data_IF_977335981954
#
_entry.id   IF_977335981954
#
_cell.length_a   1.000
_cell.length_b   1.000
_cell.length_c   1.000
_cell.angle_alpha   90.00
_cell.angle_beta   90.00
_cell.angle_gamma   90.00
#
_symmetry.space_group_name_H-M   'P 1'
#
loop_
_entity.id
_entity.type
_entity.pdbx_description
1 polymer ?
#
# COMPACT_ATOMS: atom_id res chain seq x y z
N UNK A 1 9.52 -6.80 13.43
CA UNK A 1 10.04 -7.80 11.64
C UNK A 1 10.46 -9.36 12.25
N UNK A 2 11.76 -9.45 13.23
CA UNK A 2 12.21 -10.71 13.65
C UNK A 2 11.00 -11.73 13.84
N UNK A 3 10.23 -11.18 15.19
CA UNK A 3 9.34 -12.00 15.91
C UNK A 3 8.36 -12.38 14.67
N UNK A 4 8.00 -11.39 13.74
CA UNK A 4 6.83 -12.04 13.24
C UNK A 4 7.08 -13.15 11.15
N UNK A 5 8.70 -12.95 11.12
CA UNK A 5 9.21 -13.75 9.74
C UNK A 5 9.76 -15.09 10.21
N UNK A 6 10.07 -14.75 11.89
CA UNK A 6 11.18 -16.23 12.24
C UNK A 6 10.46 -17.32 11.83
N UNK A 7 9.13 -17.85 12.21
CA UNK A 7 8.43 -18.65 12.39
C UNK A 7 7.29 -18.73 10.94
N UNK A 8 8.08 -18.33 9.74
CA UNK A 8 7.25 -18.06 8.82
C UNK A 8 7.92 -18.79 7.58
N UNK A 9 7.47 -19.75 6.09
CA UNK A 9 7.63 -20.22 5.67
C UNK A 9 7.78 -19.98 4.59
N UNK A 10 8.60 -19.99 3.25
CA UNK A 10 8.37 -19.58 1.69
C UNK A 10 7.06 -21.28 1.64
N UNK A 11 6.44 -20.23 0.61
CA UNK A 11 5.49 -21.54 0.16
C UNK A 11 5.85 -21.20 -1.57
N UNK A 12 5.97 -21.94 -2.48
CA UNK A 12 6.19 -21.44 -3.93
C UNK A 12 4.81 -21.92 -4.55
N UNK A 13 4.16 -20.19 -4.34
CA UNK A 13 2.45 -19.92 -4.81
C UNK A 13 2.02 -19.38 -6.27
N UNK A 14 1.49 -19.38 -7.03
CA UNK A 14 1.12 -18.41 -8.17
C UNK A 14 -0.32 -17.75 -7.41
N UNK A 15 -0.60 -16.16 -7.83
CA UNK A 15 -1.96 -15.93 -8.07
C UNK A 15 -3.09 -16.16 -8.35
N UNK A 16 -4.31 -17.21 -7.68
CA UNK A 16 -5.18 -18.27 -8.48
C UNK A 16 -6.50 -16.82 -8.48
N UNK A 17 -6.55 -16.60 -9.91
CA UNK A 17 -8.11 -15.79 -9.74
C UNK A 17 -7.54 -14.36 -9.70
N UNK A 18 -9.01 -13.39 -8.92
CA UNK A 18 -8.21 -12.28 -8.66
C UNK A 18 -7.98 -12.22 -6.90
N UNK A 19 -7.16 -11.09 -6.63
CA UNK A 19 -7.09 -10.78 -5.54
C UNK A 19 -7.92 -9.77 -5.09
N UNK A 20 -8.54 -10.03 -3.90
CA UNK A 20 -9.27 -9.06 -3.33
C UNK A 20 -9.04 -8.07 -2.94
N UNK A 21 -9.49 -6.96 -2.48
CA UNK A 21 -9.01 -5.48 -2.04
C UNK A 21 -8.36 -5.36 -1.82
N UNK A 22 -7.97 -6.07 -0.04
CA UNK A 22 -7.09 -5.98 0.70
C UNK A 22 -5.60 -6.37 0.60
N UNK A 23 -5.77 -7.23 -0.16
CA UNK A 23 -4.65 -7.60 -1.02
C UNK A 23 -4.31 -6.87 -2.10
N UNK A 24 -5.12 -6.39 -3.01
CA UNK A 24 -4.17 -5.30 -4.05
C UNK A 24 -3.71 -4.16 -3.30
N UNK A 25 -4.38 -3.74 -2.23
CA UNK A 25 -4.00 -2.14 -1.58
C UNK A 25 -2.49 -2.56 -0.59
N UNK A 26 -2.48 -3.91 -0.16
CA UNK A 26 -1.26 -4.08 0.22
C UNK A 26 -0.07 -4.40 -0.59
N UNK A 27 -0.67 -4.79 -1.94
CA UNK A 27 0.72 -4.72 -2.76
C UNK A 27 0.94 -3.84 -3.30
N UNK A 28 0.27 -3.01 -3.89
CA UNK A 28 0.15 -1.29 -4.56
C UNK A 28 0.90 -0.38 -3.15
N UNK A 29 1.33 -0.81 -1.84
CA UNK A 29 2.04 -0.38 -0.50
C UNK A 29 3.00 -1.08 -0.76
N UNK A 30 3.08 -2.16 -1.16
CA UNK A 30 4.45 -3.00 -0.96
C UNK A 30 5.63 -2.23 -2.55
N UNK A 31 4.91 -1.71 -3.44
CA UNK A 31 5.79 -1.27 -4.73
C UNK A 31 5.63 0.21 -4.28
N UNK A 32 4.72 0.84 -3.94
CA UNK A 32 5.37 2.12 -3.57
C UNK A 32 6.13 2.43 -2.61
N UNK A 33 6.03 1.58 -1.76
CA UNK A 33 7.49 1.39 -0.66
C UNK A 33 8.61 0.96 -1.32
N UNK A 34 8.64 -0.14 -2.23
CA UNK A 34 9.92 0.16 -2.79
C UNK A 34 10.54 1.20 -3.78
N UNK A 35 9.72 1.91 -4.44
CA UNK A 35 9.69 3.06 -5.53
C UNK A 35 10.85 4.29 -4.37
N UNK A 36 9.70 4.42 -3.23
CA UNK A 36 10.58 5.36 -2.74
C UNK A 36 11.37 5.09 -1.64
N UNK A 37 11.76 3.64 -1.22
CA UNK A 37 13.07 3.54 -1.08
C UNK A 37 14.19 3.34 -2.06
N UNK A 38 14.13 2.92 -3.14
CA UNK A 38 14.96 3.51 -4.20
C UNK A 38 15.52 4.84 -3.95
N UNK A 39 14.47 5.41 -4.17
CA UNK A 39 14.51 7.01 -4.21
C UNK A 39 15.54 7.31 -2.91
N UNK A 40 15.12 7.00 -1.25
CA UNK A 40 16.04 7.52 -0.91
C UNK A 40 17.14 6.78 -0.33
N UNK A 41 17.56 5.86 -1.31
CA UNK A 41 19.09 5.24 -1.04
C UNK A 41 19.81 6.16 -2.46
N UNK A 42 19.29 5.79 -3.66
CA UNK A 42 20.15 6.89 -4.47
C UNK A 42 20.36 8.57 -4.68
N UNK A 43 19.00 9.22 -4.21
CA UNK A 43 19.02 10.45 -4.85
C UNK A 43 19.09 11.71 -3.14
N UNK A 44 18.67 10.83 -2.11
CA UNK A 44 18.84 11.42 -0.83
C UNK A 44 19.96 10.80 0.26
N UNK A 45 20.47 9.63 0.04
CA UNK A 45 21.11 9.15 1.25
C UNK A 45 20.49 9.09 2.51
N UNK A 46 18.87 9.28 2.72
CA UNK A 46 17.96 9.26 3.80
C UNK A 46 17.63 7.78 4.85
N UNK A 47 18.67 7.56 5.26
CA UNK A 47 18.50 5.85 5.46
C UNK A 47 16.96 6.12 6.79
N UNK A 48 17.08 7.51 7.60
CA UNK A 48 15.85 7.22 8.55
C UNK A 48 14.91 7.00 7.86
N UNK A 49 14.89 7.74 6.58
CA UNK A 49 13.28 7.55 6.03
C UNK A 49 13.03 5.99 5.48
N UNK A 50 14.15 5.06 5.17
CA UNK A 50 13.94 3.91 4.70
C UNK A 50 13.30 3.21 5.71
N UNK A 51 13.89 3.38 6.86
CA UNK A 51 13.61 2.53 8.05
C UNK A 51 12.41 3.09 8.07
N UNK A 52 11.45 4.04 8.52
CA UNK A 52 10.32 4.40 8.34
C UNK A 52 9.43 3.99 7.82
N UNK A 53 9.88 3.73 6.30
CA UNK A 53 9.04 3.77 5.18
C UNK A 53 8.76 1.59 5.65
N UNK A 54 9.61 1.05 6.02
CA UNK A 54 9.79 -0.46 6.03
C UNK A 54 8.44 -0.50 7.34
N UNK A 55 8.89 0.05 8.30
CA UNK A 55 7.97 0.25 9.40
C UNK A 55 6.55 0.25 9.17
N UNK A 56 6.05 1.69 7.95
CA UNK A 56 4.91 1.72 8.14
C UNK A 56 4.16 0.14 7.32
N UNK A 57 5.32 0.02 6.42
CA UNK A 57 4.28 -0.88 5.32
C UNK A 57 4.48 -2.35 6.06
N UNK A 58 5.43 -2.26 7.18
CA UNK A 58 4.99 -3.79 8.16
C UNK A 58 3.38 -3.57 9.17
N UNK A 59 3.64 -2.08 9.48
CA UNK A 59 2.55 -1.69 10.20
C UNK A 59 1.23 -2.20 9.55
N UNK A 60 1.06 -1.99 8.27
CA UNK A 60 0.10 -1.63 7.01
C UNK A 60 -0.48 -3.32 6.36
N UNK A 61 0.77 -3.81 7.04
CA UNK A 61 -0.12 -5.15 6.52
C UNK A 61 -1.59 -6.01 7.18
N UNK A 62 -2.98 -6.31 6.13
CA UNK A 62 -3.61 -7.06 6.84
C UNK A 62 -3.60 -8.31 7.76
N UNK A 63 -4.33 -8.38 8.34
CA UNK A 63 -4.83 -9.37 9.86
C UNK A 63 -4.71 -11.00 9.02
N UNK A 64 -5.53 -10.86 7.81
CA UNK A 64 -5.43 -12.45 6.91
C UNK A 64 -4.14 -12.57 6.83
N UNK A 65 -3.23 -11.68 6.49
CA UNK A 65 -1.68 -11.93 6.36
C UNK A 65 -0.50 -12.23 7.50
N UNK A 66 -0.85 -11.29 8.73
CA UNK A 66 -0.18 -11.76 9.86
C UNK A 66 -0.40 -12.43 10.80
N UNK A 67 -1.77 -13.24 10.48
CA UNK A 67 -2.09 -14.64 11.14
C UNK A 67 -1.79 -15.85 10.50
N UNK A 68 -2.46 -16.43 10.74
CA UNK A 68 -2.41 -18.06 9.91
C UNK A 68 -2.98 -17.67 8.85
N UNK A 69 -2.40 -18.04 7.43
CA UNK A 69 -1.95 -18.06 6.39
C UNK A 69 -3.25 -19.10 5.77
N UNK A 70 -4.19 -18.74 5.65
CA UNK A 70 -5.45 -19.15 4.81
C UNK A 70 -5.22 -19.69 3.12
N UNK A 71 -4.98 -18.88 2.31
CA UNK A 71 -5.04 -18.75 1.02
C UNK A 71 -3.82 -18.84 0.26
N UNK A 72 -3.61 -18.96 -1.18
CA UNK A 72 -2.46 -19.01 -1.61
C UNK A 72 -2.16 -17.55 -2.02
N UNK A 73 -2.92 -16.94 -2.10
CA UNK A 73 -3.12 -15.12 -2.12
C UNK A 73 -2.44 -14.61 -1.02
N UNK A 74 -2.85 -14.83 0.02
CA UNK A 74 -2.15 -14.44 1.12
C UNK A 74 -1.19 -14.81 1.09
N UNK A 75 -0.29 -16.22 1.10
CA UNK A 75 0.68 -16.75 0.52
C UNK A 75 1.55 -16.09 -0.43
N UNK A 76 0.95 -15.53 -1.23
CA UNK A 76 1.98 -14.87 -2.08
C UNK A 76 2.29 -13.35 -1.72
N UNK A 77 1.42 -12.73 -1.18
CA UNK A 77 1.46 -11.20 -0.87
C UNK A 77 2.80 -11.36 0.15
N UNK A 78 2.42 -12.41 1.07
CA UNK A 78 3.23 -12.58 2.19
C UNK A 78 4.79 -12.81 1.78
N UNK A 79 4.81 -13.62 0.66
CA UNK A 79 6.15 -14.07 0.00
C UNK A 79 7.07 -12.49 -0.31
N UNK A 80 6.21 -11.41 -1.37
CA UNK A 80 7.05 -10.63 -1.97
C UNK A 80 6.86 -9.26 -0.94
N UNK A 81 5.89 -9.66 -0.04
CA UNK A 81 6.50 -8.78 1.50
C UNK A 81 7.89 -8.76 1.47
N UNK A 82 7.96 -10.16 2.71
CA UNK A 82 8.96 -10.46 3.12
C UNK A 82 10.40 -10.39 2.70
N UNK A 83 10.31 -10.77 0.94
CA UNK A 83 11.59 -11.15 0.29
C UNK A 83 11.98 -9.20 -0.29
N UNK A 84 10.61 -8.03 -0.24
CA UNK A 84 11.13 -6.92 -0.63
C UNK A 84 11.70 -6.07 0.82
N UNK A 85 11.39 -6.65 1.94
CA UNK A 85 11.51 -5.56 2.91
C UNK A 85 12.72 -6.14 3.30
N UNK A 86 13.39 -7.27 3.61
CA UNK A 86 14.48 -7.92 4.02
C UNK A 86 15.15 -7.04 3.14
N UNK A 87 14.73 -7.20 1.40
CA UNK A 87 16.12 -6.53 0.53
C UNK A 87 16.17 -5.38 0.41
N UNK A 88 15.39 -4.34 0.75
CA UNK A 88 15.26 -3.05 0.90
C UNK A 88 15.92 -2.65 2.65
N UNK A 89 15.92 -3.56 3.65
CA UNK A 89 16.60 -3.52 4.82
C UNK A 89 18.02 -3.72 4.78
N UNK A 90 18.49 -4.78 3.97
CA UNK A 90 19.68 -5.37 3.63
C UNK A 90 21.11 -4.35 3.75
N UNK A 91 21.16 -3.09 3.02
CA UNK A 91 22.01 -2.37 3.34
C UNK A 91 22.06 -1.64 4.58
N UNK A 92 21.15 -1.53 5.34
CA UNK A 92 21.19 -1.13 6.80
C UNK A 92 21.50 -2.24 7.94
N UNK A 93 20.70 -3.38 7.80
CA UNK A 93 21.61 -4.69 8.81
C UNK A 93 21.43 -5.36 8.73
N UNK A 94 22.78 -6.14 7.41
CA UNK A 94 22.44 -7.17 6.71
C UNK A 94 22.57 -8.68 7.20
N UNK A 95 23.31 -8.87 8.41
CA UNK A 95 23.08 -9.98 9.10
C UNK A 95 21.99 -10.65 9.77
N UNK A 96 21.16 -9.44 9.90
CA UNK A 96 19.45 -10.24 10.28
C UNK A 96 18.26 -10.15 9.29
N UNK A 97 18.61 -9.77 8.42
CA UNK A 97 18.08 -9.70 6.91
C UNK A 97 18.78 -11.18 6.30
N UNK A 98 19.78 -10.85 6.34
CA UNK A 98 20.66 -12.68 5.79
C UNK A 98 19.78 -13.83 6.54
N UNK A 99 20.16 -13.73 8.04
CA UNK A 99 19.52 -14.92 8.65
C UNK A 99 17.83 -15.10 8.44
N UNK A 100 17.30 -13.88 8.60
CA UNK A 100 15.80 -13.95 7.90
C UNK A 100 15.76 -14.26 6.64
N UNK A 101 16.36 -13.91 5.83
CA UNK A 101 16.28 -14.28 4.30
C UNK A 101 16.34 -16.04 4.15
N UNK A 102 17.61 -16.54 4.52
CA UNK A 102 17.90 -18.11 4.95
C UNK A 102 16.81 -18.70 5.60
N UNK A 103 16.02 -18.19 6.65
CA UNK A 103 15.40 -18.85 7.14
C UNK A 103 13.83 -19.15 6.72
N UNK A 104 13.68 -18.09 6.40
CA UNK A 104 12.35 -17.92 5.28
C UNK A 104 12.27 -18.78 3.63
N UNK A 105 13.32 -18.74 3.50
CA UNK A 105 14.08 -19.36 1.59
C UNK A 105 14.22 -20.71 1.97
N UNK A 106 14.71 -21.06 3.16
CA UNK A 106 15.41 -22.42 3.16
C UNK A 106 16.90 -22.21 2.72
N UNK A 107 17.87 -21.33 2.29
CA UNK A 107 18.54 -21.49 1.48
C UNK A 107 18.74 -21.64 -0.05
N UNK A 108 17.63 -21.02 -0.61
CA UNK A 108 17.30 -21.02 -2.10
C UNK A 108 17.33 -20.21 -2.78
N UNK A 109 18.39 -19.10 -2.25
CA UNK A 109 18.51 -17.84 -2.88
C UNK A 109 19.52 -16.94 -2.09
N UNK A 110 20.60 -16.36 -2.71
CA UNK A 110 21.16 -15.28 -1.98
C UNK A 110 20.59 -13.83 -1.83
N UNK A 111 20.62 -13.23 -0.73
CA UNK A 111 19.67 -11.81 -0.87
C UNK A 111 20.72 -10.47 -1.27
N UNK A 112 21.74 -10.99 -1.43
CA UNK A 112 23.19 -10.32 -1.96
C UNK A 112 22.66 -9.85 -3.66
N UNK A 113 22.49 -10.37 -4.41
CA UNK A 113 22.44 -10.50 -5.85
C UNK A 113 21.04 -9.78 -6.16
N UNK A 114 19.89 -9.18 -5.27
CA UNK A 114 18.73 -8.77 -6.27
C UNK A 114 18.72 -7.36 -5.09
N UNK A 115 18.00 -6.44 -5.88
CA UNK A 115 17.21 -5.05 -5.31
C UNK A 115 16.08 -5.47 -5.94
N UNK A 116 14.60 -4.95 -5.05
CA UNK A 116 13.36 -5.34 -5.63
C UNK A 116 13.47 -4.32 -6.30
N UNK A 117 12.29 -4.97 -7.27
CA UNK A 117 11.44 -4.18 -8.51
C UNK A 117 10.51 -3.59 -8.17
N UNK A 118 9.60 -2.64 -8.89
CA UNK A 118 8.59 -2.14 -8.58
C UNK A 118 7.76 -2.06 -10.08
N UNK A 119 6.61 -2.30 -10.02
CA UNK A 119 5.72 -2.43 -11.39
C UNK A 119 4.80 -1.17 -11.13
N UNK A 120 4.80 0.32 -11.82
CA UNK A 120 4.17 0.95 -12.10
C UNK A 120 2.53 0.76 -12.28
N UNK A 121 2.30 -0.21 -12.97
CA UNK A 121 1.06 -0.63 -12.71
C UNK A 121 0.38 -0.75 -11.69
N UNK A 122 0.82 -1.80 -10.69
CA UNK A 122 0.58 -1.80 -9.43
C UNK A 122 0.33 -0.85 -8.47
N UNK A 123 0.79 0.31 -9.28
CA UNK A 123 1.17 1.88 -7.44
C UNK A 123 -0.61 2.46 -7.84
N UNK A 124 -1.07 2.34 -9.46
CA UNK A 124 -2.49 2.67 -9.85
C UNK A 124 -3.12 2.84 -8.56
N UNK A 125 -4.02 3.53 -8.12
CA UNK A 125 -5.25 3.63 -7.31
C UNK A 125 -6.75 3.20 -8.13
N UNK A 126 -7.04 2.35 -8.56
CA UNK A 126 -8.67 2.51 -9.29
C UNK A 126 -9.44 3.46 -8.57
N UNK A 127 -9.17 3.53 -6.89
CA UNK A 127 -9.99 4.41 -5.88
C UNK A 127 -9.14 5.42 -5.32
N UNK A 128 -10.34 6.59 -4.65
CA UNK A 128 -9.84 7.59 -4.15
C UNK A 128 -10.68 7.89 -3.05
N UNK A 129 -10.73 8.37 -2.29
CA UNK A 129 -11.25 9.16 -0.69
C UNK A 129 -11.66 10.56 -1.02
N UNK A 130 -12.68 10.72 -1.38
CA UNK A 130 -13.10 12.06 -1.77
C UNK A 130 -13.71 12.68 0.01
N UNK A 131 -13.41 13.70 0.42
CA UNK A 131 -13.79 14.02 1.45
C UNK A 131 -14.74 14.78 0.93
N UNK A 132 -16.01 15.63 1.61
CA UNK A 132 -17.31 16.19 1.22
C UNK A 132 -17.31 16.78 2.03
N UNK A 133 -17.11 18.12 2.06
CA UNK A 133 -17.14 19.11 2.67
C UNK A 133 -18.09 20.34 2.81
N UNK A 134 -19.17 20.42 4.36
CA UNK A 134 -20.26 22.05 3.73
C UNK A 134 -19.30 22.68 4.04
N UNK A 135 -19.27 23.79 3.80
CA UNK A 135 -19.01 25.31 4.70
C UNK A 135 -17.91 25.10 6.01
N UNK A 136 -16.68 24.45 5.23
CA UNK A 136 -15.04 24.06 5.71
C UNK A 136 -16.00 23.23 6.46
N UNK A 137 -16.73 22.24 6.84
CA UNK A 137 -16.60 20.87 8.09
C UNK A 137 -16.99 19.72 6.87
N UNK A 138 -16.49 18.75 6.96
CA UNK A 138 -16.07 17.49 6.73
C UNK A 138 -17.56 16.95 7.21
N UNK A 139 -18.32 16.17 6.11
CA UNK A 139 -19.84 15.85 5.91
C UNK A 139 -19.80 14.24 5.87
N UNK A 140 -18.76 13.74 5.08
CA UNK A 140 -18.92 12.80 4.12
C UNK A 140 -17.83 12.24 3.73
N UNK A 141 -16.79 11.28 3.77
CA UNK A 141 -15.92 10.04 2.84
C UNK A 141 -16.65 9.51 1.34
N UNK A 142 -16.08 9.24 0.64
CA UNK A 142 -16.77 8.26 -0.21
C UNK A 142 -15.43 7.89 -1.17
N UNK A 143 -15.73 6.70 -1.74
CA UNK A 143 -14.67 5.98 -2.38
C UNK A 143 -15.33 5.73 -3.78
N UNK A 144 -14.42 6.73 -4.99
CA UNK A 144 -14.77 6.87 -5.82
C UNK A 144 -13.96 6.34 -6.77
N UNK A 145 -14.00 5.53 -7.76
CA UNK A 145 -12.85 5.36 -9.02
C UNK A 145 -12.33 6.21 -9.97
N UNK A 146 -11.18 6.15 -10.35
CA UNK A 146 -10.48 7.33 -10.48
C UNK A 146 -10.75 7.51 -11.85
N UNK A 147 -11.51 6.77 -12.74
CA UNK A 147 -12.32 6.63 -13.72
C UNK A 147 -13.82 7.44 -13.96
N UNK A 148 -14.52 7.95 -13.08
CA UNK A 148 -15.59 9.00 -13.07
C UNK A 148 -15.37 9.97 -13.78
N UNK A 149 -16.10 10.13 -14.49
CA UNK A 149 -16.33 11.53 -14.89
C UNK A 149 -17.28 12.85 -13.52
N UNK A 150 -16.85 14.16 -13.76
CA UNK A 150 -16.96 15.20 -12.76
C UNK A 150 -18.22 15.02 -12.40
N UNK A 151 -19.80 14.86 -13.21
CA UNK A 151 -20.92 14.78 -13.15
C UNK A 151 -21.10 13.89 -12.65
N UNK A 152 -20.92 12.45 -12.68
CA UNK A 152 -20.95 11.30 -11.58
C UNK A 152 -20.47 11.43 -10.21
N UNK A 153 -19.66 11.99 -9.74
CA UNK A 153 -18.68 12.13 -8.63
C UNK A 153 -20.01 13.72 -8.09
N UNK A 154 -20.15 14.05 -8.86
CA UNK A 154 -21.25 15.13 -8.05
C UNK A 154 -22.76 14.61 -7.95
N UNK A 155 -23.40 13.89 -8.21
CA UNK A 155 -24.48 12.77 -8.33
C UNK A 155 -24.18 11.69 -6.76
N UNK A 156 -22.46 11.14 -6.87
CA UNK A 156 -22.72 10.11 -5.55
C UNK A 156 -22.43 10.60 -4.44
N UNK A 157 -21.84 12.37 -4.41
CA UNK A 157 -21.89 13.26 -3.47
C UNK A 157 -22.79 13.71 -2.69
N UNK A 158 -23.82 14.13 -3.75
CA UNK A 158 -25.03 14.17 -3.34
C UNK A 158 -25.98 13.01 -2.97
N UNK A 159 -25.59 11.99 -3.06
CA UNK A 159 -26.64 10.74 -2.31
C UNK A 159 -26.24 10.32 -1.12
N UNK A 160 -25.16 11.23 -0.52
CA UNK A 160 -24.64 11.34 1.12
C UNK A 160 -25.95 11.65 1.48
N UNK A 161 -26.83 10.77 2.39
CA UNK A 161 -27.82 11.33 3.22
C UNK A 161 -27.63 12.52 4.12
N UNK A 162 -26.06 13.22 4.58
CA UNK A 162 -26.34 13.88 5.35
C UNK A 162 -25.63 15.57 4.72
N UNK A 163 -25.36 15.13 3.24
CA UNK A 163 -24.80 16.11 2.45
C UNK A 163 -26.70 16.71 1.51
N UNK A 164 -27.12 15.82 1.55
CA UNK A 164 -29.07 15.98 0.96
C UNK A 164 -29.58 16.98 1.96
N UNK A 165 -29.63 16.49 2.87
CA UNK A 165 -30.44 17.22 4.31
C UNK A 165 -29.96 18.74 4.16
N UNK A 166 -28.61 18.82 4.03
CA UNK A 166 -28.38 20.11 4.20
C UNK A 166 -28.03 20.87 2.89
N UNK A 167 -28.10 20.74 1.75
CA UNK A 167 -27.75 21.64 0.14
C UNK A 167 -29.44 21.93 0.25
N UNK A 168 -30.55 21.22 0.30
CA UNK A 168 -31.86 21.76 0.23
C UNK A 168 -32.12 22.12 -1.51
N UNK A 169 -32.58 23.35 -1.57
CA UNK A 169 -32.76 24.17 -2.40
C UNK A 169 -31.77 25.15 -3.21
N UNK A 170 -30.20 24.98 -2.57
CA UNK A 170 -29.49 25.40 -2.88
C UNK A 170 -28.33 25.10 -3.74
N UNK A 171 -27.67 26.10 -5.06
CA UNK A 171 -26.99 25.63 -5.73
C UNK A 171 -25.62 25.81 -5.04
N UNK A 172 -24.64 24.72 -5.42
CA UNK A 172 -23.36 23.93 -5.12
C UNK A 172 -22.58 25.17 -5.72
N UNK A 173 -21.77 26.08 -5.34
CA UNK A 173 -20.48 26.41 -6.09
C UNK A 173 -18.85 25.50 -5.63
N UNK A 174 -18.65 25.09 -6.25
CA UNK A 174 -17.12 23.97 -6.21
C UNK A 174 -15.97 25.35 -6.55
N UNK A 175 -15.03 25.03 -5.62
CA UNK A 175 -14.39 25.76 -5.43
C UNK A 175 -12.58 25.15 -5.45
N UNK A 176 -12.34 23.79 -5.02
CA UNK A 176 -11.46 23.09 -5.43
C UNK A 176 -11.53 21.37 -5.29
N UNK A 177 -11.70 20.52 -6.30
CA UNK A 177 -11.35 19.19 -6.43
C UNK A 177 -9.71 19.29 -6.24
N UNK A 178 -9.39 19.18 -5.45
CA UNK A 178 -8.08 18.73 -4.72
C UNK A 178 -8.23 16.95 -4.73
N UNK A 179 -7.67 16.36 -5.73
CA UNK A 179 -6.85 15.68 -5.74
C UNK A 179 -5.92 15.47 -4.98
N UNK A 180 -5.62 15.20 -3.85
CA UNK A 180 -4.18 15.02 -2.81
C UNK A 180 -3.85 14.21 -3.87
N UNK A 181 -2.85 14.61 -4.50
CA UNK A 181 -1.77 13.51 -4.97
C UNK A 181 -0.74 14.09 -3.70
N UNK A 182 -0.56 13.44 -2.56
CA UNK A 182 0.71 13.49 -1.92
C UNK A 182 1.84 12.99 -2.81
N UNK A 183 2.18 14.02 -3.37
CA UNK A 183 3.55 14.26 -3.80
C UNK A 183 4.64 14.00 -2.26
N UNK A 184 5.15 12.94 -2.31
CA UNK A 184 6.70 12.66 -1.54
C UNK A 184 7.71 13.94 -1.10
N UNK A 185 7.43 14.55 -0.30
CA UNK A 185 8.46 15.92 0.21
C UNK A 185 10.04 14.55 0.08
#
# INVERSE_FOLDING_TARGET
LWSFTHDKKFKKVKIQGELDNSQKDFRRKIHLTIKKVTDDYENRYAFNTVIAACMELLNSMPDQIKGEISSENDQFCLNEFIASILQMLYPIAPHICETLWNNFFENSSEIEDSWPTFDEDLMVTDTFELVVQINGKVRGKIEISSNLEQDEIESVAKSIKNVDDLLGDKAVSYTHLRAHETLPY
#
